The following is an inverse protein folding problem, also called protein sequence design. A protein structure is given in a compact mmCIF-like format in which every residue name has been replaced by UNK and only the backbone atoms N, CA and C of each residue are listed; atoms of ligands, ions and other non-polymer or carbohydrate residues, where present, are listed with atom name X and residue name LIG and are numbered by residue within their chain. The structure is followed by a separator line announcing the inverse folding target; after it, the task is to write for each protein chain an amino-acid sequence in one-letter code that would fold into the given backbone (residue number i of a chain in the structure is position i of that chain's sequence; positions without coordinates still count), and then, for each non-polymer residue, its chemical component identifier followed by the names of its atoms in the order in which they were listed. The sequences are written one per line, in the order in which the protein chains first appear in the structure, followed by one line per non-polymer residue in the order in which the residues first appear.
data_IF_123328034054
#
_entry.id   IF_123328034054
#
_cell.length_a   1.000
_cell.length_b   1.000
_cell.length_c   1.000
_cell.angle_alpha   90.00
_cell.angle_beta   90.00
_cell.angle_gamma   90.00
#
_symmetry.space_group_name_H-M   'P 1'
#
loop_
_entity.id
_entity.type
_entity.pdbx_description
1 polymer ?
#
# COMPACT_ATOMS: atom_id res chain seq x y z
N UNK A 1 0.78 -4.40 -4.49
CA UNK A 1 1.98 -4.98 -5.56
C UNK A 1 2.69 -4.32 -5.17
N UNK A 2 2.79 -2.75 -5.04
CA UNK A 2 4.03 -2.01 -5.05
C UNK A 2 4.53 -2.33 -3.21
N UNK A 3 3.61 -2.21 -2.80
CA UNK A 3 3.58 -2.28 -1.13
C UNK A 3 4.45 -2.93 -0.07
N UNK A 4 5.38 -3.72 -1.03
CA UNK A 4 6.84 -4.09 -0.16
C UNK A 4 7.80 -3.36 -0.70
N UNK A 5 7.90 -2.90 -1.62
CA UNK A 5 9.04 -1.54 -1.99
C UNK A 5 8.88 -0.24 -1.11
N UNK A 6 7.40 -0.16 -0.41
CA UNK A 6 7.27 1.52 0.10
C UNK A 6 7.59 1.10 1.59
N UNK A 7 8.59 0.99 2.22
CA UNK A 7 9.13 1.79 3.34
C UNK A 7 9.60 3.01 3.12
N UNK A 8 9.33 3.79 2.07
CA UNK A 8 10.18 4.95 1.22
C UNK A 8 8.99 5.30 0.31
N UNK A 9 8.58 6.32 1.05
CA UNK A 9 8.19 7.83 1.03
C UNK A 9 7.51 8.60 -0.21
N UNK A 10 6.53 8.11 -0.21
CA UNK A 10 5.78 9.57 -1.09
C UNK A 10 5.38 10.79 0.24
N UNK A 11 6.31 11.71 -0.14
CA UNK A 11 6.35 12.77 1.18
C UNK A 11 5.67 13.67 -0.43
N UNK A 12 4.09 14.06 -0.05
CA UNK A 12 3.44 14.64 -0.55
C UNK A 12 3.99 16.24 -0.18
N UNK A 13 4.83 16.85 -0.93
CA UNK A 13 5.43 18.27 -0.66
C UNK A 13 3.99 18.89 -0.41
N UNK A 14 3.45 19.22 0.52
CA UNK A 14 2.31 20.33 0.94
C UNK A 14 3.24 22.08 0.62
N UNK A 15 3.31 22.03 -0.96
CA UNK A 15 4.21 23.23 -1.48
C UNK A 15 3.26 24.30 -1.27
N UNK A 16 2.90 25.04 -0.36
CA UNK A 16 2.65 26.29 -0.47
C UNK A 16 3.17 26.50 -1.67
N UNK A 17 2.58 26.98 -2.90
CA UNK A 17 3.49 28.01 -4.06
C UNK A 17 4.04 29.26 -3.74
N UNK A 18 4.30 29.53 -2.58
CA UNK A 18 4.37 30.95 -2.86
C UNK A 18 6.65 30.92 -2.95
N UNK A 19 6.60 32.15 -3.55
CA UNK A 19 7.63 32.83 -4.11
C UNK A 19 9.34 31.62 -4.17
N UNK A 20 9.59 32.01 -5.28
CA UNK A 20 10.91 31.32 -5.67
C UNK A 20 12.22 31.45 -4.65
N UNK A 21 11.90 31.06 -3.31
CA UNK A 21 13.31 30.84 -2.77
C UNK A 21 14.18 30.27 -3.57
N UNK A 22 15.61 30.88 -3.96
CA UNK A 22 16.40 30.50 -4.45
C UNK A 22 16.48 28.74 -3.47
N UNK A 23 16.77 27.71 -4.04
CA UNK A 23 17.26 26.96 -2.93
C UNK A 23 18.53 26.56 -2.83
N UNK A 24 18.52 26.79 -1.56
CA UNK A 24 19.68 26.56 -0.65
C UNK A 24 20.35 25.44 -0.39
N UNK A 25 20.84 24.94 -1.49
CA UNK A 25 22.01 23.42 -0.68
C UNK A 25 22.15 23.29 0.71
N UNK A 26 21.16 22.85 0.94
CA UNK A 26 21.24 22.09 2.42
C UNK A 26 22.30 21.05 2.50
N UNK A 27 23.33 21.59 3.40
CA UNK A 27 24.49 20.84 4.07
C UNK A 27 24.34 19.88 4.86
N UNK A 28 25.15 18.92 5.37
CA UNK A 28 25.12 17.93 6.31
C UNK A 28 25.13 18.54 7.87
N UNK A 29 25.36 19.46 7.78
CA UNK A 29 25.49 20.35 9.19
C UNK A 29 24.05 20.74 9.44
N UNK A 30 23.62 21.37 8.46
CA UNK A 30 22.38 22.11 8.52
C UNK A 30 21.69 21.19 8.62
N UNK A 31 21.45 19.72 7.74
CA UNK A 31 20.38 18.14 7.69
C UNK A 31 20.32 18.38 9.88
N UNK A 32 21.54 17.89 10.25
CA UNK A 32 21.92 17.66 11.21
C UNK A 32 21.36 18.20 12.53
N UNK A 33 21.32 20.00 12.49
CA UNK A 33 20.63 20.54 12.87
C UNK A 33 19.30 20.49 13.19
N UNK A 34 18.41 20.39 11.47
CA UNK A 34 17.40 20.64 11.53
C UNK A 34 16.37 18.95 12.09
N UNK A 35 17.13 18.05 11.80
CA UNK A 35 16.88 16.60 12.57
C UNK A 35 17.34 16.92 14.10
N UNK A 36 18.04 17.27 14.77
CA UNK A 36 18.25 17.52 16.19
C UNK A 36 17.16 18.22 16.94
N UNK A 37 16.65 19.63 16.57
CA UNK A 37 15.43 20.62 16.59
C UNK A 37 14.33 20.07 16.20
N UNK A 38 13.74 18.93 15.20
CA UNK A 38 12.68 18.18 15.26
C UNK A 38 12.52 16.92 16.27
N UNK A 39 13.68 16.31 16.37
CA UNK A 39 12.98 15.28 17.22
C UNK A 39 12.48 15.12 18.70
N UNK A 40 12.73 16.68 19.58
CA UNK A 40 12.08 16.58 20.84
C UNK A 40 10.50 16.58 20.18
N UNK A 41 9.89 17.88 18.98
CA UNK A 41 8.48 18.14 18.64
C UNK A 41 7.93 16.92 18.03
N UNK A 42 8.41 15.79 17.11
CA UNK A 42 8.09 14.44 16.82
C UNK A 42 7.70 13.55 18.18
N UNK A 43 8.57 13.33 18.87
CA UNK A 43 8.62 12.57 20.20
C UNK A 43 7.31 12.64 20.80
N UNK A 44 7.43 14.59 21.30
CA UNK A 44 6.25 14.60 21.87
C UNK A 44 4.83 14.01 20.87
N UNK A 45 4.46 14.59 19.64
CA UNK A 45 3.45 14.48 18.69
C UNK A 45 3.06 12.98 18.51
N UNK A 46 4.12 11.88 18.90
CA UNK A 46 3.96 10.63 18.57
C UNK A 46 3.89 10.13 19.98
N UNK A 47 3.75 11.04 21.05
CA UNK A 47 3.85 10.13 22.21
C UNK A 47 4.66 8.79 22.66
N UNK A 48 6.04 9.37 21.96
CA UNK A 48 6.85 8.36 22.09
C UNK A 48 8.13 9.06 22.65
N UNK A 49 9.24 8.17 23.15
CA UNK A 49 10.98 8.78 23.48
C UNK A 49 11.69 8.23 22.52
N UNK A 50 12.44 9.07 21.80
CA UNK A 50 13.70 8.27 20.89
C UNK A 50 15.00 7.35 21.93
N UNK A 51 14.79 6.21 21.18
CA UNK A 51 15.84 5.50 22.53
C UNK A 51 17.50 5.54 21.72
N UNK A 52 16.94 6.08 20.41
CA UNK A 52 18.31 6.65 20.01
C UNK A 52 18.37 7.55 19.24
N UNK A 53 19.15 8.87 18.83
CA UNK A 53 19.55 9.23 17.60
C UNK A 53 19.49 8.91 16.51
N UNK A 54 18.66 9.15 15.34
CA UNK A 54 18.94 8.62 13.77
C UNK A 54 20.32 9.04 13.67
N UNK A 55 21.09 8.54 12.74
CA UNK A 55 21.79 9.60 11.48
C UNK A 55 21.23 9.94 10.74
N UNK A 56 21.71 10.98 10.09
CA UNK A 56 21.00 11.73 8.66
C UNK A 56 22.61 12.22 8.18
N UNK A 57 22.03 12.17 6.53
CA UNK A 57 22.97 12.26 5.53
C UNK A 57 22.14 12.63 4.29
N UNK A 58 22.93 13.51 3.31
CA UNK A 58 22.53 13.93 2.22
C UNK A 58 22.89 13.20 0.85
N UNK A 59 22.10 13.05 -0.05
CA UNK A 59 22.25 11.83 -1.01
C UNK A 59 21.88 13.04 -2.35
N UNK A 60 22.67 12.82 -3.51
CA UNK A 60 22.29 13.02 -4.78
C UNK A 60 21.00 12.13 -5.27
N UNK A 61 20.34 12.35 -6.20
CA UNK A 61 19.04 11.72 -6.33
C UNK A 61 19.76 10.60 -7.25
N UNK A 62 20.40 10.42 -8.03
CA UNK A 62 21.83 9.35 -8.69
C UNK A 62 21.82 8.41 -7.96
N UNK A 63 22.97 8.50 -6.31
CA UNK A 63 22.94 8.17 -5.15
C UNK A 63 21.43 7.28 -4.99
N UNK A 64 20.57 8.12 -4.75
CA UNK A 64 19.35 7.36 -4.12
C UNK A 64 18.91 6.50 -5.44
N UNK A 65 18.51 6.73 -6.18
CA UNK A 65 18.19 5.92 -7.63
C UNK A 65 19.15 4.75 -7.53
N UNK A 66 20.43 5.18 -7.53
CA UNK A 66 21.19 3.32 -7.15
C UNK A 66 20.81 2.48 -6.06
N UNK A 67 21.10 3.13 -4.85
CA UNK A 67 20.10 2.65 -4.07
C UNK A 67 18.58 1.82 -4.09
N UNK A 68 18.24 2.41 -4.45
CA UNK A 68 16.67 2.17 -4.65
C UNK A 68 16.66 0.82 -5.69
N UNK A 69 16.91 0.75 -6.61
CA UNK A 69 17.87 -0.21 -7.72
C UNK A 69 18.29 -1.43 -7.02
N UNK A 70 19.22 -1.33 -6.13
CA UNK A 70 19.67 -2.14 -5.56
C UNK A 70 18.69 -3.09 -4.44
N UNK A 71 17.65 -2.37 -4.17
CA UNK A 71 16.96 -3.13 -2.58
C UNK A 71 16.02 -3.38 -3.70
N UNK A 72 15.51 -2.83 -4.44
CA UNK A 72 14.14 -3.38 -5.40
C UNK A 72 14.54 -4.71 -6.07
N UNK A 73 15.97 -4.90 -6.67
CA UNK A 73 16.61 -6.24 -6.96
C UNK A 73 16.53 -7.09 -5.88
N UNK A 74 17.08 -7.18 -4.74
CA UNK A 74 16.50 -7.92 -3.29
C UNK A 74 15.71 -8.24 -2.99
N UNK A 75 14.33 -7.30 -2.72
CA UNK A 75 13.30 -7.94 -2.23
C UNK A 75 12.00 -8.24 -3.62
N UNK A 76 12.17 -7.88 -4.47
CA UNK A 76 11.42 -8.37 -5.26
C UNK A 76 12.51 -9.62 -6.28
N UNK A 77 12.42 -10.30 -6.61
CA UNK A 77 12.89 -11.55 -7.16
C UNK A 77 12.23 -11.62 -8.31
N UNK A 78 12.50 -11.60 -9.83
CA UNK A 78 12.18 -11.63 -11.17
C UNK A 78 10.79 -12.08 -11.02
N UNK A 79 11.09 -13.62 -10.66
CA UNK A 79 10.11 -14.88 -10.94
C UNK A 79 8.47 -14.24 -10.06
N UNK A 80 8.75 -13.79 -9.01
CA UNK A 80 7.61 -13.05 -8.15
C UNK A 80 7.04 -11.87 -8.69
N UNK A 81 7.69 -10.85 -9.52
CA UNK A 81 7.53 -9.72 -10.20
C UNK A 81 6.93 -10.20 -11.32
N UNK A 82 6.92 -11.22 -12.17
CA UNK A 82 6.19 -12.13 -13.12
C UNK A 82 5.16 -12.50 -12.71
N UNK A 83 4.98 -13.24 -11.66
CA UNK A 83 3.97 -13.92 -11.12
C UNK A 83 2.19 -12.56 -11.00
N UNK A 84 3.09 -11.39 -10.04
CA UNK A 84 2.29 -10.26 -9.59
C UNK A 84 1.50 -9.53 -10.35
N UNK A 85 2.55 -9.28 -11.43
CA UNK A 85 1.77 -8.57 -12.83
C UNK A 85 1.53 -9.36 -13.79
N UNK A 86 1.57 -10.59 -13.99
CA UNK A 86 0.85 -11.90 -14.61
C UNK A 86 -0.76 -11.44 -13.77
N UNK A 87 -0.89 -11.63 -12.25
CA UNK A 87 -2.55 -11.20 -11.81
C UNK A 87 -3.08 -10.32 -12.56
N UNK A 88 -2.45 -8.74 -12.15
CA UNK A 88 -2.88 -7.52 -12.21
C UNK A 88 -3.47 -7.44 -13.78
N UNK A 89 -2.75 -7.74 -14.86
CA UNK A 89 -2.93 -7.65 -16.41
C UNK A 89 -4.17 -8.68 -16.47
N UNK A 90 -4.00 -10.30 -16.15
CA UNK A 90 -5.18 -11.19 -16.21
C UNK A 90 -6.69 -10.53 -15.94
N UNK A 91 -6.33 -9.71 -14.62
CA UNK A 91 -7.61 -9.29 -14.09
C UNK A 91 -8.09 -7.76 -14.93
N UNK A 92 -6.90 -7.27 -15.71
CA UNK A 92 -7.40 -5.90 -16.51
C UNK A 92 -7.09 -5.11 -16.06
N UNK A 93 -6.50 -5.04 -14.54
CA UNK A 93 -6.05 -3.72 -14.07
C UNK A 93 -4.51 -3.03 -14.47
N UNK A 94 -3.58 -4.22 -15.41
CA UNK A 94 -2.41 -3.42 -15.88
C UNK A 94 -2.57 -3.45 -17.50
N UNK A 95 -1.87 -2.85 -17.84
CA UNK A 95 -1.84 -2.64 -19.56
C UNK A 95 -0.83 -3.96 -19.48
N UNK A 96 -0.89 -4.77 -20.87
CA UNK A 96 0.10 -6.04 -21.50
C UNK A 96 1.39 -5.23 -21.67
N UNK A 97 1.35 -4.19 -22.32
CA UNK A 97 2.64 -3.44 -22.78
C UNK A 97 3.49 -2.88 -21.65
N UNK A 98 2.74 -2.64 -20.47
CA UNK A 98 3.72 -1.37 -19.62
C UNK A 98 4.72 -2.02 -18.87
N UNK A 99 5.96 -1.76 -19.59
CA UNK A 99 7.41 -1.95 -18.08
C UNK A 99 6.66 -1.77 -16.96
N UNK A 100 6.48 -2.43 -15.70
CA UNK A 100 6.03 -2.10 -14.43
C UNK A 100 7.14 -1.76 -13.51
N UNK A 101 8.21 -2.54 -14.47
CA UNK A 101 9.72 -2.39 -13.21
C UNK A 101 10.50 -0.69 -13.58
N UNK A 102 10.43 -0.42 -15.12
CA UNK A 102 10.70 1.16 -15.10
C UNK A 102 9.96 2.01 -14.69
N UNK A 103 8.33 1.94 -14.87
CA UNK A 103 7.52 2.56 -14.13
C UNK A 103 7.70 3.18 -12.34
N UNK A 104 8.13 1.96 -11.40
CA UNK A 104 8.30 2.19 -10.42
C UNK A 104 9.51 2.76 -10.49
N UNK A 105 10.74 2.53 -11.07
CA UNK A 105 12.04 3.53 -10.91
C UNK A 105 11.62 4.94 -11.42
N UNK A 106 10.83 5.44 -12.07
CA UNK A 106 10.40 6.39 -12.75
C UNK A 106 9.86 7.29 -11.44
N UNK A 107 8.86 6.57 -10.92
CA UNK A 107 7.68 7.31 -9.41
C UNK A 107 8.78 7.53 -8.10
N UNK A 108 9.59 6.58 -8.34
CA UNK A 108 10.42 7.25 -7.55
C UNK A 108 11.48 8.12 -7.41
N UNK A 109 12.37 7.77 -8.66
CA UNK A 109 12.88 9.15 -8.85
C UNK A 109 12.47 10.38 -9.29
N UNK A 110 10.88 10.63 -9.64
CA UNK A 110 10.08 12.04 -9.15
C UNK A 110 9.83 12.17 -8.17
N UNK A 111 9.37 11.22 -6.83
CA UNK A 111 8.50 11.73 -5.86
C UNK A 111 9.76 11.93 -4.71
N UNK A 112 10.79 11.15 -5.06
CA UNK A 112 11.37 10.72 -3.47
C UNK A 112 12.19 12.36 -3.08
N UNK A 113 11.59 12.82 -1.65
CA UNK A 113 12.45 14.03 -0.97
C UNK A 113 13.47 13.78 -0.43
N UNK A 114 13.41 12.55 0.44
CA UNK A 114 14.12 11.36 1.51
C UNK A 114 13.31 10.38 1.98
N UNK A 115 14.03 9.80 2.90
CA UNK A 115 13.71 8.22 3.41
C UNK A 115 14.54 8.12 4.59
N UNK A 116 13.88 7.28 5.69
CA UNK A 116 14.58 6.50 6.94
C UNK A 116 14.91 5.16 6.30
N UNK A 117 16.53 4.55 6.65
CA UNK A 117 17.03 3.35 6.19
C UNK A 117 16.47 2.90 7.12
N UNK A 118 16.28 1.80 7.97
CA UNK A 118 16.15 0.99 8.98
C UNK A 118 17.69 -0.09 9.02
N UNK A 119 17.91 -0.24 8.06
CA UNK A 119 19.47 -1.19 8.03
C UNK A 119 20.24 -0.75 8.33
N UNK A 120 20.16 0.55 7.63
CA UNK A 120 21.19 1.80 8.50
C UNK A 120 21.17 2.59 9.70
N UNK A 121 19.78 2.66 10.41
CA UNK A 121 19.34 3.54 11.09
C UNK A 121 19.80 5.09 10.85
N UNK A 122 19.32 5.81 9.27
CA UNK A 122 19.74 6.83 8.80
C UNK A 122 18.80 7.32 7.96
N UNK A 123 18.21 8.57 8.35
CA UNK A 123 17.58 9.74 7.72
C UNK A 123 18.65 10.06 6.23
N UNK A 124 18.08 9.96 5.05
CA UNK A 124 18.95 10.28 3.72
C UNK A 124 17.85 11.27 3.06
N UNK A 125 18.29 12.58 3.15
CA UNK A 125 18.17 13.83 2.63
C UNK A 125 18.21 13.93 0.84
N UNK A 126 17.34 14.24 -0.13
CA UNK A 126 17.67 14.66 -1.63
C UNK A 126 18.19 15.67 -1.37
N UNK A 127 19.13 16.07 -2.24
CA UNK A 127 19.85 17.47 -2.17
C UNK A 127 18.66 18.22 -3.49
N UNK A 128 18.26 19.84 -2.91
CA UNK A 128 17.56 20.79 -3.70
C UNK A 128 16.30 21.05 -3.33
N UNK A 129 15.88 20.22 -2.16
CA UNK A 129 14.54 20.94 -1.56
C UNK A 129 14.40 22.15 -1.16
N UNK A 130 13.57 22.72 -0.81
CA UNK A 130 13.47 23.94 0.09
C UNK A 130 13.70 23.60 1.27
N UNK A 131 13.84 24.82 2.65
CA UNK A 131 14.01 24.16 3.89
C UNK A 131 12.12 23.73 4.45
N UNK A 132 11.18 24.38 4.05
CA UNK A 132 10.17 24.20 4.41
C UNK A 132 9.56 22.69 3.97
N UNK A 133 9.88 22.19 3.00
CA UNK A 133 9.93 20.56 2.67
C UNK A 133 10.88 19.95 3.29
N UNK A 134 11.89 20.12 3.72
CA UNK A 134 12.86 19.22 4.11
C UNK A 134 12.45 19.06 5.66
N UNK A 135 11.49 20.02 6.47
CA UNK A 135 11.22 20.10 7.46
C UNK A 135 10.19 19.06 7.72
N UNK A 136 9.36 19.31 6.25
CA UNK A 136 8.18 18.22 6.45
C UNK A 136 8.61 16.57 6.28
N UNK A 137 9.27 16.10 5.51
CA UNK A 137 9.78 15.36 5.04
C UNK A 137 10.54 14.73 6.83
N UNK A 138 11.57 15.33 7.14
CA UNK A 138 12.32 14.96 8.03
C UNK A 138 11.37 14.67 9.63
N UNK A 139 10.42 15.55 9.21
CA UNK A 139 9.00 15.13 10.63
C UNK A 139 8.71 13.94 10.02
N UNK A 140 8.45 13.41 9.03
CA UNK A 140 7.91 12.24 8.80
C UNK A 140 8.62 11.03 9.09
N UNK A 141 10.32 11.27 8.39
CA UNK A 141 10.88 10.14 8.68
C UNK A 141 11.69 10.18 10.23
N UNK A 142 11.20 10.58 10.78
CA UNK A 142 11.60 10.89 12.41
C UNK A 142 10.52 9.80 12.60
N UNK A 143 9.58 10.13 12.40
CA UNK A 143 8.08 8.62 12.89
C UNK A 143 8.30 7.55 12.59
N UNK A 144 9.13 7.31 11.65
CA UNK A 144 9.59 6.05 11.02
C UNK A 144 10.89 5.57 11.82
N UNK A 145 11.55 6.78 12.17
CA UNK A 145 12.96 6.00 12.86
C UNK A 145 12.62 5.78 14.06
N UNK A 146 11.33 6.52 14.94
CA UNK A 146 10.43 6.11 16.26
C UNK A 146 9.98 4.73 15.96
N UNK A 147 8.78 4.46 15.02
CA UNK A 147 8.56 3.37 14.99
C UNK A 147 9.32 2.34 14.91
N UNK A 148 10.16 1.96 14.15
CA UNK A 148 11.22 1.64 14.23
C UNK A 148 12.02 0.51 15.43
N UNK A 149 12.06 1.92 16.10
CA UNK A 149 12.82 1.53 17.46
C UNK A 149 11.66 0.93 18.47
N UNK A 150 10.29 0.61 18.03
CA UNK A 150 9.71 -0.07 18.87
C UNK A 150 8.60 -1.30 18.47
N UNK A 151 9.15 -1.40 17.60
CA UNK A 151 8.68 -2.42 16.51
C UNK A 151 9.46 -3.36 15.33
N UNK A 152 9.49 -4.52 15.18
CA UNK A 152 10.20 -5.26 13.81
C UNK A 152 9.90 -4.58 12.49
N UNK A 153 9.70 -3.22 12.50
CA UNK A 153 9.42 -2.83 11.10
C UNK A 153 9.81 -3.48 9.63
N UNK A 154 10.94 -3.93 9.43
CA UNK A 154 11.28 -4.83 8.46
C UNK A 154 10.52 -6.26 8.49
N UNK A 155 10.71 -6.70 9.62
CA UNK A 155 9.79 -7.86 9.78
C UNK A 155 8.19 -7.74 9.39
N UNK A 156 7.43 -7.11 9.86
CA UNK A 156 6.74 -6.63 9.12
C UNK A 156 6.02 -6.32 8.14
N UNK A 157 7.11 -5.42 7.40
CA UNK A 157 7.13 -4.96 5.91
C UNK A 157 7.38 -5.89 5.38
N UNK A 158 7.76 -7.36 5.61
CA UNK A 158 8.99 -8.03 4.36
C UNK A 158 7.77 -9.21 4.97
N UNK A 159 6.54 -9.55 5.08
CA UNK A 159 5.37 -10.44 4.99
C UNK A 159 5.00 -10.57 3.41
N UNK A 160 5.45 -11.23 2.85
CA UNK A 160 5.66 -12.39 1.82
C UNK A 160 4.73 -12.70 0.96
N UNK A 161 3.29 -13.41 1.88
CA UNK A 161 2.21 -14.35 1.59
C UNK A 161 1.15 -13.55 2.15
N UNK A 162 1.14 -11.99 2.04
CA UNK A 162 -0.76 -11.35 2.55
C UNK A 162 -0.48 -10.34 1.90
N UNK A 163 -0.52 -9.39 1.25
CA UNK A 163 -0.52 -7.96 0.91
C UNK A 163 -1.91 -7.33 1.15
N UNK A 164 -2.84 -8.03 1.43
CA UNK A 164 -3.50 -6.99 2.22
C UNK A 164 -3.48 -6.67 3.68
N UNK A 165 -2.77 -7.43 4.28
CA UNK A 165 -2.47 -7.54 5.66
C UNK A 165 -0.93 -6.44 5.63
N UNK A 166 0.15 -6.88 4.79
CA UNK A 166 0.87 -5.46 4.26
C UNK A 166 0.44 -4.17 4.48
N UNK A 167 -0.62 -4.16 2.97
CA UNK A 167 -1.15 -2.89 2.64
C UNK A 167 -1.52 -2.23 4.76
N UNK A 168 -2.71 -3.03 4.85
CA UNK A 168 -3.03 -2.19 6.67
C UNK A 168 -2.23 -2.32 7.58
N UNK A 169 -0.97 -2.41 7.48
CA UNK A 169 0.27 -2.68 8.62
C UNK A 169 0.86 -0.90 7.93
N UNK A 170 1.36 -1.15 6.84
CA UNK A 170 1.85 0.20 5.48
C UNK A 170 0.85 1.73 5.76
N UNK A 171 -0.56 1.50 5.62
CA UNK A 171 -1.48 2.08 5.96
C UNK A 171 -1.45 3.34 7.04
N UNK A 172 -1.22 2.24 8.39
CA UNK A 172 -1.32 2.55 10.24
C UNK A 172 0.36 3.53 9.97
N UNK A 173 1.19 2.77 9.55
CA UNK A 173 2.82 3.31 9.86
C UNK A 173 2.72 4.97 8.78
N UNK A 174 2.52 4.68 7.80
CA UNK A 174 2.44 6.08 6.67
C UNK A 174 1.63 7.01 7.43
N UNK A 175 0.60 6.33 8.10
CA UNK A 175 -0.94 7.54 8.46
C UNK A 175 -0.21 8.01 9.47
N UNK A 176 0.62 7.17 10.46
CA UNK A 176 0.98 8.28 12.02
C UNK A 176 2.05 8.98 11.44
N UNK A 177 2.77 8.25 10.51
CA UNK A 177 4.03 9.72 9.91
C UNK A 177 3.36 11.01 9.63
N UNK A 178 2.19 10.86 8.59
CA UNK A 178 1.81 12.27 8.08
C UNK A 178 1.12 12.81 9.22
N UNK A 179 0.14 12.32 9.87
CA UNK A 179 -0.47 12.89 10.69
C UNK A 179 0.27 13.66 12.13
N UNK A 180 1.19 12.67 12.43
CA UNK A 180 2.55 13.41 13.50
C UNK A 180 3.20 14.53 12.67
N UNK A 181 3.43 14.24 11.45
CA UNK A 181 4.23 15.75 10.92
C UNK A 181 3.74 16.57 10.79
N UNK A 182 2.22 16.52 10.48
CA UNK A 182 1.18 17.48 10.33
C UNK A 182 0.97 18.11 11.37
N UNK A 183 0.92 17.72 12.19
CA UNK A 183 0.92 17.93 13.94
C UNK A 183 1.78 18.87 14.69
N UNK A 184 2.88 18.48 14.03
CA UNK A 184 4.57 19.55 14.64
C UNK A 184 4.52 20.46 13.73
N UNK A 185 4.19 20.84 12.49
CA UNK A 185 3.97 21.72 11.07
C UNK A 185 3.26 22.67 11.34
N UNK A 186 2.03 22.53 11.86
CA UNK A 186 1.01 23.21 12.01
C UNK A 186 0.84 24.10 13.16
N UNK A 187 0.39 25.31 13.43
CA UNK A 187 0.23 26.13 14.58
C UNK A 187 -1.06 25.70 14.96
N UNK A 188 -1.67 25.95 14.46
CA UNK A 188 -3.20 25.35 15.32
C UNK A 188 -3.61 23.72 15.39
N UNK A 189 -3.29 22.74 16.06
CA UNK A 189 -3.49 21.07 16.15
C UNK A 189 -5.10 21.13 15.91
N UNK A 190 -6.03 21.98 16.29
CA UNK A 190 -7.56 22.11 16.30
C UNK A 190 -8.36 21.38 14.89
N UNK A 191 -7.30 22.20 13.78
CA UNK A 191 -7.76 22.19 12.52
C UNK A 191 -7.73 20.27 12.15
N UNK A 192 -6.70 19.37 12.92
CA UNK A 192 -6.57 18.35 12.81
C UNK A 192 -8.04 17.50 13.25
N UNK A 193 -9.10 18.12 14.13
CA UNK A 193 -10.27 17.81 14.22
C UNK A 193 -11.19 17.89 13.20
N UNK A 194 -11.16 18.95 12.29
CA UNK A 194 -11.99 19.67 11.57
C UNK A 194 -12.01 18.85 10.14
N UNK A 195 -13.29 18.11 9.94
CA UNK A 195 -13.55 17.20 8.79
C UNK A 195 -13.21 18.11 7.84
N UNK A 196 -13.82 19.54 7.45
CA UNK A 196 -13.33 20.13 6.24
C UNK A 196 -11.91 20.28 6.37
N UNK A 197 -10.85 20.29 7.00
CA UNK A 197 -9.83 20.29 6.50
C UNK A 197 -9.10 19.07 6.10
N UNK A 198 -9.20 17.98 6.47
CA UNK A 198 -9.24 16.74 6.36
C UNK A 198 -9.81 16.58 4.77
N UNK A 199 -11.07 17.01 4.32
CA UNK A 199 -11.37 16.94 3.27
C UNK A 199 -10.47 17.50 2.02
N UNK A 200 -9.93 18.82 2.42
CA UNK A 200 -9.26 19.82 1.99
C UNK A 200 -7.71 19.00 1.48
N UNK A 201 -7.03 18.48 2.96
CA UNK A 201 -5.93 17.80 2.74
C UNK A 201 -6.04 16.39 1.56
N UNK A 202 -6.61 15.87 1.42
CA UNK A 202 -7.00 14.58 1.42
C UNK A 202 -7.37 15.13 -0.79
N UNK A 203 -8.09 16.25 -0.95
CA UNK A 203 -7.81 16.87 -2.03
C UNK A 203 -6.52 17.36 -2.90
N UNK A 204 -6.25 18.10 -2.10
CA UNK A 204 -4.60 18.80 -2.21
C UNK A 204 -3.90 17.40 -2.25
N UNK A 205 -3.38 16.43 -1.49
CA UNK A 205 -2.95 15.02 -1.47
C UNK A 205 -3.24 14.32 -3.39
N UNK A 206 -4.47 14.53 -3.76
CA UNK A 206 -4.86 13.92 -4.42
C UNK A 206 -4.61 15.12 -5.91
N UNK A 207 -4.52 15.86 -6.04
CA UNK A 207 -3.99 17.01 -6.80
C UNK A 207 -2.68 17.51 -7.08
N UNK A 208 -1.69 17.45 -6.43
CA UNK A 208 -0.29 17.36 -6.32
C UNK A 208 -0.36 15.89 -6.90
N UNK A 209 -0.58 15.46 -6.61
CA UNK A 209 0.01 13.84 -7.65
C UNK A 209 -0.74 14.04 -8.90
N UNK A 210 -1.46 14.09 -9.33
CA UNK A 210 -2.02 14.36 -10.11
C UNK A 210 -0.98 15.66 -11.47
N UNK A 211 -0.78 16.41 -11.02
CA UNK A 211 0.43 17.45 -11.22
C UNK A 211 1.69 17.02 -11.68
N UNK A 212 1.90 15.86 -10.96
CA UNK A 212 3.62 15.04 -11.35
C UNK A 212 3.28 14.11 -12.29
N UNK A 213 4.08 14.14 -13.51
CA UNK A 213 4.34 14.29 -14.70
C UNK A 213 4.30 12.40 -14.94
N UNK A 214 4.89 11.48 -13.76
CA UNK A 214 5.19 10.11 -14.21
C UNK A 214 3.70 9.39 -13.31
N UNK A 215 3.63 10.17 -12.64
CA UNK A 215 2.21 9.68 -11.66
C UNK A 215 0.96 9.36 -12.57
N UNK A 216 0.83 11.02 -12.67
CA UNK A 216 -0.68 11.34 -13.56
C UNK A 216 -1.08 9.99 -14.47
N UNK A 217 0.12 10.05 -15.14
CA UNK A 217 0.30 8.44 -16.25
C UNK A 217 0.02 7.18 -15.84
N UNK A 218 0.20 7.21 -14.79
CA UNK A 218 0.21 5.56 -13.79
C UNK A 218 -1.30 4.94 -14.36
N UNK A 219 -1.50 3.43 -14.06
CA UNK A 219 -2.61 3.21 -14.18
C UNK A 219 -3.23 3.52 -12.87
N UNK A 220 -4.44 3.66 -12.65
CA UNK A 220 -5.29 3.61 -11.47
C UNK A 220 -5.38 3.22 -10.05
N UNK A 221 -4.74 1.31 -10.49
CA UNK A 221 -4.38 0.52 -9.47
C UNK A 221 -3.10 1.28 -8.59
N UNK A 222 -1.77 1.48 -9.80
CA UNK A 222 -0.75 2.08 -8.83
C UNK A 222 -0.79 3.59 -8.59
N UNK A 223 -1.66 4.11 -8.82
CA UNK A 223 -1.86 5.67 -8.09
C UNK A 223 -2.70 5.43 -7.02
N UNK A 224 -3.65 4.53 -7.14
CA UNK A 224 -4.45 4.36 -5.57
C UNK A 224 -3.59 3.66 -4.66
N UNK A 225 -2.59 2.50 -4.68
CA UNK A 225 -2.13 1.62 -3.85
C UNK A 225 -0.83 2.65 -3.61
N UNK A 226 -0.50 3.71 -4.35
CA UNK A 226 0.70 4.52 -3.25
C UNK A 226 -0.01 5.83 -2.30
N UNK A 227 -1.61 5.71 -2.98
CA UNK A 227 -2.23 7.40 -2.06
C UNK A 227 -2.48 6.28 -0.58
N UNK A 228 -3.24 5.21 -0.97
CA UNK A 228 -4.08 4.08 0.26
C UNK A 228 -3.40 4.55 1.64
N UNK A 229 -1.65 4.59 1.63
CA UNK A 229 -1.51 4.44 3.35
C UNK A 229 -0.98 6.24 3.53
N UNK A 230 -1.58 6.85 2.60
CA UNK A 230 -1.67 8.49 3.31
C UNK A 230 -2.62 8.81 3.38
N UNK A 231 -3.57 8.71 2.79
CA UNK A 231 -5.08 9.29 2.91
C UNK A 231 -5.98 8.03 3.69
N UNK A 232 -6.11 6.94 3.64
CA UNK A 232 -7.13 5.67 4.44
C UNK A 232 -5.84 5.35 5.73
N UNK A 233 -4.55 5.62 5.63
CA UNK A 233 -4.12 5.97 7.14
C UNK A 233 -4.40 6.36 7.58
N UNK A 234 -3.99 7.86 7.32
CA UNK A 234 -4.24 9.24 8.41
C UNK A 234 -5.52 8.82 8.89
N UNK A 235 -6.45 8.93 7.85
CA UNK A 235 -8.28 8.75 8.43
C UNK A 235 -8.38 7.91 9.37
N UNK A 236 -8.12 6.07 9.46
CA UNK A 236 -7.68 5.38 10.67
C UNK A 236 -6.89 5.85 11.85
N UNK A 237 -5.45 6.55 11.52
CA UNK A 237 -5.28 6.70 12.97
C UNK A 237 -5.68 7.78 13.30
N UNK A 238 -5.74 8.71 12.68
CA UNK A 238 -6.92 9.85 13.72
C UNK A 238 -8.01 9.08 14.35
N UNK A 239 -8.43 8.12 13.44
CA UNK A 239 -9.79 7.58 14.68
C UNK A 239 -9.68 6.31 15.17
N UNK A 240 -8.30 6.31 15.31
CA UNK A 240 -7.42 5.47 16.16
C UNK A 240 -7.32 6.53 17.33
N UNK A 241 -6.76 7.20 17.41
CA UNK A 241 -6.24 7.91 18.48
C UNK A 241 -7.78 8.99 19.23
N UNK A 242 -8.67 9.04 18.45
CA UNK A 242 -9.90 9.45 19.42
C UNK A 242 -10.30 8.88 20.09
N UNK A 243 -10.53 6.94 19.63
CA UNK A 243 -10.93 6.12 20.35
C UNK A 243 -10.62 5.40 21.78
N UNK A 244 -9.04 5.26 20.94
CA UNK A 244 -8.32 4.66 21.83
C UNK A 244 -6.54 5.69 22.65
N UNK A 245 -7.66 6.59 23.24
CA UNK A 245 -6.51 7.88 24.07
C UNK A 245 -5.00 7.21 24.63
N UNK A 246 -3.90 7.57 23.76
CA UNK A 246 -2.54 6.79 24.80
C UNK A 246 -1.72 5.76 24.34
N UNK A 247 -2.70 5.10 23.61
CA UNK A 247 -2.42 3.85 22.80
C UNK A 247 -1.61 4.33 21.81
N UNK A 248 -0.53 3.52 21.25
CA UNK A 248 -0.04 3.51 19.90
C UNK A 248 -0.70 2.42 18.92
N UNK A 249 -1.04 2.75 17.80
CA UNK A 249 -1.56 2.17 17.12
C UNK A 249 -0.98 1.05 15.68
N UNK A 250 -0.15 0.77 16.51
CA UNK A 250 0.81 -0.40 16.24
C UNK A 250 1.00 -1.37 17.19
N UNK A 251 2.07 -2.50 16.65
CA UNK A 251 2.16 -4.07 17.55
C UNK A 251 0.98 -4.36 17.89
N UNK A 252 0.81 -4.67 18.72
CA UNK A 252 -0.82 -5.48 19.01
C UNK A 252 -1.98 -4.73 18.09
N UNK A 253 -2.02 -3.78 18.19
CA UNK A 253 -3.09 -2.89 17.69
C UNK A 253 -3.20 -2.47 16.01
N UNK A 254 -1.66 -3.26 15.40
CA UNK A 254 -2.14 -3.49 13.98
C UNK A 254 -3.44 -4.08 13.35
N UNK A 255 -4.10 -3.36 12.38
CA UNK A 255 -4.93 -4.38 11.64
C UNK A 255 -5.00 -5.30 10.87
N UNK A 256 -5.76 -6.14 10.73
CA UNK A 256 -5.44 -7.46 10.11
C UNK A 256 -5.48 -7.46 8.75
N UNK A 257 -6.62 -6.47 7.99
CA UNK A 257 -7.19 -6.36 6.67
C UNK A 257 -7.17 -5.28 6.42
N UNK A 258 -6.91 -4.36 4.82
CA UNK A 258 -7.27 -2.97 4.45
C UNK A 258 -8.70 -2.97 4.75
N UNK A 259 -9.97 -4.00 5.01
CA UNK A 259 -11.27 -4.07 5.51
C UNK A 259 -11.34 -3.59 6.97
N UNK A 260 -10.66 -3.86 7.42
CA UNK A 260 -10.10 -2.89 9.23
C UNK A 260 -9.85 -1.46 8.95
N UNK A 261 -8.97 -1.47 8.15
CA UNK A 261 -8.55 0.14 7.89
C UNK A 261 -9.54 0.99 7.11
N UNK A 262 -9.86 0.47 6.44
CA UNK A 262 -11.38 1.46 5.59
C UNK A 262 -12.70 1.77 6.44
N UNK A 263 -13.20 0.50 7.49
CA UNK A 263 -14.16 0.41 8.03
C UNK A 263 -13.91 0.32 9.39
N UNK A 264 -13.30 1.28 10.22
CA UNK A 264 -13.10 1.30 12.03
C UNK A 264 -14.19 0.40 12.34
N UNK A 265 -15.85 0.06 12.40
CA UNK A 265 -15.94 -0.50 12.69
C UNK A 265 -16.16 -2.30 12.88
N UNK A 266 -15.38 -2.46 11.82
CA UNK A 266 -14.63 -3.89 11.38
C UNK A 266 -13.65 -3.98 12.75
N UNK A 267 -12.86 -2.90 12.69
CA UNK A 267 -11.86 -2.87 13.44
C UNK A 267 -12.05 -3.57 15.19
N UNK A 268 -13.01 -2.54 15.42
CA UNK A 268 -13.40 -2.45 16.92
C UNK A 268 -14.03 -3.88 17.18
N UNK A 269 -14.86 -4.56 16.27
CA UNK A 269 -15.61 -5.83 16.17
C UNK A 269 -14.48 -6.98 16.04
N UNK A 270 -13.18 -6.76 16.20
CA UNK A 270 -12.36 -7.50 15.83
C UNK A 270 -12.56 -8.82 14.74
N UNK A 271 -13.16 -8.02 13.29
CA UNK A 271 -13.38 -8.87 12.35
C UNK A 271 -12.53 -8.84 11.57
N UNK A 272 -11.62 -10.43 11.82
CA UNK A 272 -10.50 -11.16 11.43
C UNK A 272 -10.66 -11.72 9.69
N UNK A 273 -10.14 -11.28 8.89
CA UNK A 273 -9.92 -12.23 7.50
C UNK A 273 -9.96 -13.75 8.00
N UNK A 274 -11.13 -14.08 7.45
CA UNK A 274 -10.77 -16.16 7.22
C UNK A 274 -9.79 -16.29 6.06
N UNK A 275 -8.47 -16.76 6.59
CA UNK A 275 -7.26 -17.54 6.32
C UNK A 275 -7.72 -18.97 5.67
N UNK A 276 -7.34 -18.27 3.97
CA UNK A 276 -7.60 -19.23 2.71
C UNK A 276 -6.06 -19.89 2.78
N UNK A 277 -6.62 -21.11 2.11
CA UNK A 277 -4.98 -22.22 1.71
C UNK A 277 -5.62 -23.32 0.58
N UNK A 278 -4.96 -23.05 -0.40
CA UNK A 278 -5.08 -23.96 -1.57
C UNK A 278 -4.31 -25.28 -0.91
N UNK A 279 -5.39 -26.30 -1.34
CA UNK A 279 -4.56 -27.27 -1.35
C UNK A 279 -4.08 -27.72 -2.41
N UNK A 280 -2.54 -28.99 -2.66
CA UNK A 280 -2.33 -29.46 -4.03
C UNK A 280 -1.02 -29.19 -4.63
N UNK A 281 -0.68 -29.11 -5.94
CA UNK A 281 0.36 -29.24 -6.44
C UNK A 281 1.09 -27.62 -6.46
N UNK A 282 2.22 -27.26 -6.27
CA UNK A 282 2.74 -25.82 -5.93
C UNK A 282 3.38 -25.65 -7.87
N UNK A 283 3.75 -26.60 -8.73
CA UNK A 283 4.85 -27.05 -9.62
C UNK A 283 4.39 -26.03 -10.67
N UNK A 284 4.95 -24.78 -11.29
CA UNK A 284 5.22 -23.58 -12.14
C UNK A 284 4.63 -22.61 -11.23
N UNK A 285 4.34 -22.72 -9.71
CA UNK A 285 3.71 -21.84 -8.96
C UNK A 285 4.86 -19.97 -8.81
N UNK A 286 4.21 -19.31 -9.91
CA UNK A 286 4.54 -17.77 -9.39
C UNK A 286 4.57 -16.94 -8.47
N UNK A 287 3.31 -17.00 -8.14
CA UNK A 287 3.16 -16.01 -7.09
C UNK A 287 2.07 -17.16 -6.68
N UNK A 288 1.86 -16.17 -5.22
CA UNK A 288 0.63 -16.72 -4.27
C UNK A 288 0.16 -15.38 -3.20
N UNK A 289 -0.56 -15.14 -3.04
CA UNK A 289 -1.10 -13.82 -1.81
C UNK A 289 -2.77 -13.54 -1.57
N UNK A 290 -3.06 -12.64 -1.32
CA UNK A 290 -4.54 -11.98 -0.46
C UNK A 290 -4.23 -10.61 -1.23
N UNK A 291 -5.68 -10.60 -2.23
CA UNK A 291 -5.72 -9.06 -2.46
C UNK A 291 -6.61 -8.36 -1.53
N UNK A 292 -7.66 -8.75 -0.52
CA UNK A 292 -8.05 -8.06 0.00
C UNK A 292 -9.37 -6.69 -0.22
N UNK A 293 -9.92 -6.17 1.05
CA UNK A 293 -11.02 -5.68 0.10
C UNK A 293 -10.86 -4.17 -0.77
N UNK A 294 -9.52 -3.54 -0.03
CA UNK A 294 -8.92 -2.67 -1.31
C UNK A 294 -8.79 -2.77 -2.45
N UNK A 295 -8.30 -3.71 -2.78
CA UNK A 295 -7.54 -4.40 -4.19
C UNK A 295 -8.86 -4.52 -4.55
N UNK A 296 -10.02 -5.41 -4.21
CA UNK A 296 -11.28 -5.91 -5.09
C UNK A 296 -12.00 -4.67 -5.04
N UNK A 297 -11.96 -3.19 -4.61
CA UNK A 297 -12.24 -2.19 -4.52
C UNK A 297 -11.70 -1.55 -6.01
N UNK A 298 -10.84 -1.49 -6.43
CA UNK A 298 -9.83 -1.27 -7.29
C UNK A 298 -10.06 -1.56 -9.03
N UNK A 299 -10.04 -3.15 -8.50
CA UNK A 299 -10.61 -3.68 -9.11
C UNK A 299 -11.53 -3.29 -10.03
N UNK A 300 -12.98 -3.32 -9.37
CA UNK A 300 -14.23 -2.84 -9.60
C UNK A 300 -14.01 -1.71 -10.30
N UNK A 301 -13.30 -0.46 -9.54
CA UNK A 301 -13.06 1.07 -10.61
C UNK A 301 -12.21 0.67 -11.56
N UNK A 302 -11.23 -0.20 -11.79
CA UNK A 302 -10.66 -0.45 -12.63
C UNK A 302 -11.91 -0.70 -13.75
N UNK A 303 -12.70 -1.81 -14.18
CA UNK A 303 -13.53 -2.41 -14.67
C UNK A 303 -14.43 -1.06 -15.43
N UNK A 304 -14.82 -0.90 -14.27
CA UNK A 304 -15.55 0.44 -15.06
C UNK A 304 -15.38 1.85 -15.44
N UNK A 305 -14.10 1.60 -15.54
CA UNK A 305 -13.08 2.73 -16.09
C UNK A 305 -13.27 4.52 -15.33
N UNK A 306 -13.51 3.87 -13.96
CA UNK A 306 -13.56 5.09 -12.62
C UNK A 306 -12.29 6.23 -12.60
N UNK A 307 -12.44 6.81 -12.78
CA UNK A 307 -11.12 7.70 -12.04
C UNK A 307 -10.74 7.93 -11.05
N UNK A 308 -11.43 7.08 -10.22
CA UNK A 308 -10.88 6.69 -8.60
C UNK A 308 -11.48 5.60 -7.88
N UNK A 309 -11.18 5.74 -6.19
CA UNK A 309 -12.18 4.63 -5.81
C UNK A 309 -12.92 4.58 -5.01
N UNK A 310 -13.96 4.31 -4.94
CA UNK A 310 -15.06 4.63 -3.77
C UNK A 310 -14.95 3.39 -2.53
N UNK A 311 -14.49 3.59 -1.80
CA UNK A 311 -14.06 2.64 -0.27
C UNK A 311 -15.02 2.86 0.73
N UNK A 312 -16.06 3.94 0.54
CA UNK A 312 -16.51 4.06 1.62
C UNK A 312 -17.88 3.30 2.01
N UNK A 313 -17.95 2.01 0.75
CA UNK A 313 -19.33 0.67 1.23
C UNK A 313 -18.38 -0.65 1.60
N UNK A 314 -18.75 -1.03 2.81
CA UNK A 314 -18.35 -2.01 3.01
C UNK A 314 -19.08 -3.27 1.92
N UNK A 315 -17.69 -3.97 1.82
CA UNK A 315 -18.22 -5.15 0.19
C UNK A 315 -18.44 -6.25 1.02
N UNK A 316 -18.58 -6.41 2.52
CA UNK A 316 -18.80 -7.95 3.27
C UNK A 316 -17.55 -8.95 2.50
N UNK A 317 -16.64 -8.18 2.05
CA UNK A 317 -15.39 -9.09 2.09
C UNK A 317 -15.07 -9.89 3.49
N UNK A 318 -15.01 -11.30 3.40
CA UNK A 318 -14.68 -12.57 4.19
C UNK A 318 -13.26 -12.58 4.67
N UNK A 319 -12.60 -13.09 2.85
CA UNK A 319 -11.11 -13.23 3.08
C UNK A 319 -11.07 -13.74 1.61
N UNK A 320 -9.72 -13.89 0.79
CA UNK A 320 -9.71 -14.59 -0.18
C UNK A 320 -8.03 -14.74 -0.39
N UNK A 321 -7.91 -15.53 -1.47
CA UNK A 321 -6.49 -16.78 -2.03
C UNK A 321 -6.26 -16.15 -3.37
N UNK A 322 -4.95 -15.81 -3.96
CA UNK A 322 -4.69 -16.32 -5.13
C UNK A 322 -3.61 -16.80 -5.69
N UNK A 323 -3.78 -17.53 -6.27
CA UNK A 323 -2.07 -18.55 -6.88
C UNK A 323 -2.06 -17.71 -8.66
N UNK A 324 -0.79 -17.71 -8.98
CA UNK A 324 -0.46 -17.45 -10.26
C UNK A 324 0.35 -18.82 -10.66
N UNK A 325 0.30 -18.96 -12.04
CA UNK A 325 1.28 -20.42 -12.60
C UNK A 325 1.93 -19.94 -13.67
N UNK A 326 2.81 -20.64 -13.59
CA UNK A 326 3.48 -20.69 -15.44
C UNK A 326 3.14 -21.85 -15.88
N UNK A 327 1.73 -21.57 -16.84
CA UNK A 327 1.68 -22.64 -17.71
C UNK A 327 1.96 -22.75 -19.12
N UNK A 328 1.77 -23.65 -19.87
CA UNK A 328 1.74 -23.88 -21.17
C UNK A 328 0.93 -22.56 -21.85
N UNK A 329 1.53 -21.77 -22.60
CA UNK A 329 0.72 -20.93 -23.41
C UNK A 329 0.45 -19.69 -22.53
N UNK A 330 1.24 -19.38 -21.36
CA UNK A 330 1.41 -17.96 -20.35
C UNK A 330 0.69 -18.36 -19.16
N UNK A 331 0.49 -17.17 -18.22
CA UNK A 331 0.54 -17.57 -16.88
C UNK A 331 -0.79 -18.12 -16.49
N UNK A 332 -1.61 -18.44 -15.69
CA UNK A 332 -2.52 -19.16 -15.34
C UNK A 332 -3.17 -18.51 -14.14
N UNK A 333 -4.23 -17.66 -13.75
CA UNK A 333 -4.79 -17.12 -12.28
C UNK A 333 -5.49 -18.13 -12.07
N UNK A 334 -5.65 -18.62 -10.90
CA UNK A 334 -6.87 -19.02 -9.34
C UNK A 334 -7.17 -18.32 -8.76
N UNK A 335 -8.40 -17.56 -8.46
CA UNK A 335 -8.39 -16.72 -7.37
C UNK A 335 -9.79 -17.02 -6.86
N UNK A 336 -9.83 -17.33 -5.66
CA UNK A 336 -11.11 -18.00 -4.52
C UNK A 336 -11.15 -16.42 -3.42
N UNK A 337 -12.35 -16.22 -3.37
CA UNK A 337 -13.30 -15.09 -2.79
C UNK A 337 -14.15 -15.39 -1.88
N UNK A 338 -14.21 -15.66 -0.17
CA UNK A 338 -15.38 -15.81 0.57
C UNK A 338 -16.15 -14.30 1.14
N UNK A 339 -16.95 -14.82 1.57
CA UNK A 339 -17.93 -13.22 1.78
C UNK A 339 -18.85 -13.63 2.91
N UNK A 340 -19.01 -12.52 3.94
CA UNK A 340 -19.71 -12.74 4.97
C UNK A 340 -21.27 -13.19 4.51
N UNK A 341 -21.77 -13.14 3.91
CA UNK A 341 -22.94 -13.20 3.85
C UNK A 341 -23.20 -13.44 1.99
N UNK A 342 -24.29 -14.56 1.31
CA UNK A 342 -24.30 -14.76 0.32
C UNK A 342 -24.53 -13.67 -0.66
N UNK A 343 -25.31 -12.80 -0.38
CA UNK A 343 -25.82 -11.28 -1.03
C UNK A 343 -24.80 -10.48 -1.17
N UNK A 344 -23.57 -10.36 -0.31
CA UNK A 344 -22.14 -10.26 -0.88
C UNK A 344 -21.15 -10.63 -1.92
N UNK A 345 -21.36 -11.87 -1.82
CA UNK A 345 -20.81 -13.34 -2.91
C UNK A 345 -21.66 -12.48 -4.25
N UNK A 346 -22.91 -12.54 -4.25
CA UNK A 346 -23.47 -12.08 -5.84
C UNK A 346 -23.22 -11.03 -6.03
N UNK A 347 -23.73 -9.89 -5.06
CA UNK A 347 -22.98 -8.40 -5.77
C UNK A 347 -21.38 -8.41 -6.19
N UNK A 348 -20.27 -8.99 -5.63
CA UNK A 348 -19.37 -8.97 -6.35
C UNK A 348 -19.26 -9.95 -7.49
N UNK A 349 -19.62 -11.06 -7.73
CA UNK A 349 -20.02 -11.82 -8.75
C UNK A 349 -20.35 -10.90 -9.97
N UNK A 350 -20.98 -10.20 -9.72
CA UNK A 350 -22.01 -9.26 -10.30
C UNK A 350 -21.15 -8.11 -10.69
N UNK A 351 -20.80 -7.61 -10.55
CA UNK A 351 -20.03 -6.26 -10.20
C UNK A 351 -17.86 -6.40 -10.63
N UNK A 352 -17.64 -7.49 -10.68
CA UNK A 352 -16.11 -8.29 -10.38
C UNK A 352 -16.49 -9.22 -11.39
N UNK A 353 -16.75 -10.34 -11.11
CA UNK A 353 -16.32 -11.75 -11.63
C UNK A 353 -16.93 -11.73 -13.20
N UNK A 354 -18.18 -11.48 -13.11
CA UNK A 354 -18.54 -11.89 -14.54
C UNK A 354 -18.21 -10.69 -15.35
N UNK A 355 -17.98 -9.36 -15.12
CA UNK A 355 -17.14 -8.48 -16.21
C UNK A 355 -15.70 -8.47 -16.19
N UNK A 356 -14.51 -9.45 -15.54
CA UNK A 356 -13.65 -9.73 -15.82
C UNK A 356 -13.74 -11.27 -16.71
N UNK A 357 -14.69 -11.69 -16.66
CA UNK A 357 -14.73 -13.21 -17.60
C UNK A 357 -15.24 -12.39 -18.91
N UNK A 358 -15.90 -11.14 -18.88
CA UNK A 358 -16.10 -10.74 -20.84
C UNK A 358 -14.61 -9.48 -20.94
N UNK A 359 -13.89 -9.63 -20.38
CA UNK A 359 -12.34 -9.59 -20.64
C UNK A 359 -12.04 -10.47 -21.52
N UNK A 360 -11.96 -10.02 -22.96
CA UNK A 360 -11.19 -11.18 -24.04
C UNK A 360 -9.75 -10.91 -24.24
N UNK A 361 -9.07 -12.62 -24.21
CA UNK A 361 -7.97 -12.84 -24.17
C UNK A 361 -7.62 -13.84 -25.25
N UNK A 362 -7.05 -14.18 -26.12
CA UNK A 362 -6.41 -14.90 -27.08
C UNK A 362 -5.98 -16.36 -26.71
N UNK A 363 -6.16 -17.39 -27.05
CA UNK A 363 -6.52 -18.75 -26.29
C UNK A 363 -6.34 -18.88 -24.58
N UNK A 364 -7.44 -17.91 -24.58
CA UNK A 364 -7.41 -18.06 -22.73
C UNK A 364 -8.66 -18.34 -22.67
N UNK A 365 -9.30 -18.78 -21.87
CA UNK A 365 -10.81 -19.03 -21.17
C UNK A 365 -10.49 -18.35 -19.68
N UNK A 366 -11.91 -17.59 -19.01
CA UNK A 366 -12.13 -17.39 -17.97
C UNK A 366 -13.73 -18.29 -17.64
N UNK A 367 -13.48 -18.98 -16.46
CA UNK A 367 -14.29 -19.77 -15.32
C UNK A 367 -14.68 -18.94 -14.02
N UNK A 368 -15.99 -18.47 -13.92
CA UNK A 368 -16.46 -18.13 -12.94
C UNK A 368 -17.15 -19.15 -11.97
N UNK A 369 -17.61 -19.60 -11.13
CA UNK A 369 -18.25 -20.64 -10.34
C UNK A 369 -18.32 -20.17 -8.65
N UNK A 370 -19.62 -20.48 -8.29
CA UNK A 370 -19.65 -20.47 -7.22
C UNK A 370 -19.49 -21.27 -6.89
N UNK A 371 -19.10 -21.48 -4.97
CA UNK A 371 -18.73 -22.74 -4.40
C UNK A 371 -19.20 -22.72 -3.13
N UNK A 372 -18.94 -23.12 -2.27
CA UNK A 372 -18.59 -22.69 -0.43
C UNK A 372 -17.10 -23.44 -0.15
N UNK A 373 -17.04 -22.42 0.97
CA UNK A 373 -15.51 -22.75 1.79
C UNK A 373 -15.84 -22.44 2.89
N UNK A 374 -15.37 -23.34 4.01
CA UNK A 374 -16.10 -23.89 5.41
C UNK A 374 -17.16 -22.89 6.25
N UNK A 375 -17.86 -23.66 4.84
CA UNK A 375 -19.91 -22.79 5.03
C UNK A 375 -19.57 -21.72 4.60
N UNK A 376 -19.01 -20.71 4.20
CA UNK A 376 -19.33 -19.19 3.63
C UNK A 376 -19.20 -19.27 2.28
N UNK A 377 -20.50 -18.27 1.58
CA UNK A 377 -20.44 -18.47 0.33
C UNK A 377 -18.79 -17.92 -0.26
N UNK A 378 -18.63 -18.49 -1.64
CA UNK A 378 -17.30 -17.83 -2.34
C UNK A 378 -17.83 -18.09 -3.99
N UNK A 379 -16.21 -17.49 -4.53
CA UNK A 379 -16.47 -17.46 -5.89
C UNK A 379 -15.32 -17.77 -5.95
N UNK A 380 -15.16 -18.70 -7.42
CA UNK A 380 -13.51 -18.55 -7.96
C UNK A 380 -14.03 -17.89 -9.18
N UNK A 381 -12.61 -17.89 -9.49
CA UNK A 381 -12.46 -17.06 -10.73
C UNK A 381 -10.70 -17.50 -11.39
N UNK A 382 -11.00 -18.22 -12.71
CA UNK A 382 -9.85 -18.81 -13.41
C UNK A 382 -10.03 -18.08 -14.69
N UNK A 383 -8.52 -17.60 -14.70
CA UNK A 383 -8.14 -17.21 -16.18
C UNK A 383 -6.88 -17.88 -16.01
N UNK A 384 -6.66 -18.62 -17.05
CA UNK A 384 -5.55 -19.68 -18.05
C UNK A 384 -5.88 -19.87 -19.83
N UNK A 385 -4.64 -20.14 -20.29
CA UNK A 385 -4.77 -20.97 -21.22
C UNK A 385 -5.49 -21.73 -21.36
N UNK A 386 -6.60 -22.02 -23.10
CA UNK A 386 -7.42 -23.01 -22.87
C UNK A 386 -7.02 -24.32 -22.86
N UNK A 387 -6.28 -25.12 -22.76
CA UNK A 387 -5.36 -26.20 -22.68
C UNK A 387 -5.04 -26.49 -21.22
N UNK A 388 -4.84 -25.06 -20.32
CA UNK A 388 -4.57 -25.94 -19.16
C UNK A 388 -5.52 -26.06 -17.88
N UNK A 389 -5.35 -27.27 -17.37
CA UNK A 389 -6.27 -27.84 -16.22
C UNK A 389 -6.17 -27.55 -15.02
N UNK A 390 -4.92 -27.30 -14.66
CA UNK A 390 -4.15 -27.54 -13.37
C UNK A 390 -4.91 -26.86 -12.07
N UNK A 391 -5.72 -26.19 -12.21
CA UNK A 391 -7.10 -25.45 -11.12
C UNK A 391 -7.88 -26.94 -11.03
N UNK A 392 -8.31 -27.54 -11.68
CA UNK A 392 -8.96 -28.71 -11.22
C UNK A 392 -8.54 -29.63 -9.66
N UNK A 393 -7.39 -29.42 -9.82
CA UNK A 393 -6.56 -29.78 -8.82
C UNK A 393 -6.21 -29.40 -7.61
N UNK A 394 -6.89 -27.92 -7.56
CA UNK A 394 -6.52 -26.76 -6.23
C UNK A 394 -7.49 -26.64 -5.57
N UNK A 395 -8.07 -27.86 -4.80
CA UNK A 395 -8.82 -26.93 -3.64
C UNK A 395 -8.89 -26.44 -2.45
N UNK A 396 -9.58 -25.62 -2.15
CA UNK A 396 -9.56 -24.36 -1.82
C UNK A 396 -9.92 -24.65 -0.11
N UNK A 397 -9.16 -24.56 0.78
CA UNK A 397 -9.89 -24.81 2.09
C UNK A 397 -9.54 -23.21 3.41
N UNK A 398 -10.50 -23.47 4.15
CA UNK A 398 -9.84 -22.13 5.40
C UNK A 398 -8.56 -23.01 5.78
N UNK A 399 -7.63 -22.10 5.97
CA UNK A 399 -6.11 -22.60 6.74
C UNK A 399 -6.43 -22.90 8.44
N UNK A 400 -6.35 -24.11 8.77
CA UNK A 400 -6.18 -24.19 10.62
C UNK A 400 -4.97 -23.35 11.24
N UNK A 401 -5.64 -22.38 12.13
CA UNK A 401 -5.09 -22.06 12.99
C UNK A 401 -3.93 -22.83 13.49
#
# INVERSE_FOLDING_TARGET
MMRRMLVMILVCTVACRGESQQAQKVGERQLKAMVDSLMPVVAKQAGLAFKFTPKSAVRSRDQIRAYLLAKLSKELPPARLEGMVAAYRLLGMLPDTLDVKQLFIELYTEQIAGFYDPDSTTFYAVEGGSRAELQLVISHELVHALQHQYVPLDSIMHDVHDADRLAASQAVFEGQATLTSLIAMLPDKQLLTNDAFWETFKEQLRTQQAGASVFSRAPLVIREDLTFPYVQGSEFVRWFQSHHPGEQPFGANLPRSTEQVLHPGRYEAHDEPIALRFVGDTAGLLHEDTFGEFEIALLRSALRHDNGVNTDLPMGWGGDRLRVFRASGGPALVWVTVWDEPRFAQRFRNQVADPVATLRRAGYRTVVAALQVGGKAAIRIVIAPEGWGGWKALPTTVAQK
#
